data_IF_902299065116
#
_entry.id   IF_902299065116
#
_cell.length_a   1.000
_cell.length_b   1.000
_cell.length_c   1.000
_cell.angle_alpha   90.00
_cell.angle_beta   90.00
_cell.angle_gamma   90.00
#
_symmetry.space_group_name_H-M   'P 1'
#
loop_
_entity.id
_entity.type
_entity.pdbx_description
1 polymer ?
#
# COMPACT_ATOMS: atom_id res chain seq x y z
N UNK A 1 4.04 -26.87 -37.92
CA UNK A 1 4.33 -26.43 -36.71
C UNK A 1 5.41 -26.08 -36.78
N UNK A 2 5.80 -24.62 -36.56
CA UNK A 2 7.29 -23.89 -36.08
C UNK A 2 7.64 -24.23 -35.07
N UNK A 3 9.03 -24.39 -34.83
CA UNK A 3 9.54 -24.23 -33.54
C UNK A 3 9.95 -23.46 -33.09
N UNK A 4 9.92 -23.41 -31.73
CA UNK A 4 10.15 -22.50 -30.87
C UNK A 4 11.89 -21.42 -31.74
N UNK A 5 12.20 -21.75 -31.90
CA UNK A 5 13.43 -21.45 -32.67
C UNK A 5 12.81 -20.18 -34.01
N UNK A 6 12.21 -21.20 -34.99
CA UNK A 6 11.96 -20.76 -35.67
C UNK A 6 10.79 -19.27 -35.26
N UNK A 7 9.78 -19.50 -34.39
CA UNK A 7 8.68 -18.36 -33.68
C UNK A 7 10.02 -16.94 -33.52
N UNK A 8 10.84 -17.49 -32.78
CA UNK A 8 11.52 -16.29 -32.20
C UNK A 8 12.41 -15.40 -33.35
N UNK A 9 13.05 -15.77 -33.91
CA UNK A 9 13.69 -15.42 -35.41
C UNK A 9 12.52 -14.57 -35.59
N UNK A 10 11.24 -15.46 -36.28
CA UNK A 10 10.18 -14.52 -36.75
C UNK A 10 9.81 -12.93 -36.26
N UNK A 11 9.78 -12.94 -34.58
CA UNK A 11 9.65 -12.11 -33.98
C UNK A 11 10.70 -11.01 -34.03
N UNK A 12 12.23 -11.47 -33.84
CA UNK A 12 13.33 -11.00 -34.28
C UNK A 12 13.26 -9.85 -35.33
N UNK A 13 12.38 -10.08 -36.85
CA UNK A 13 12.06 -9.75 -37.92
C UNK A 13 10.94 -8.87 -37.60
N UNK A 14 10.29 -8.65 -36.88
CA UNK A 14 8.85 -8.05 -36.73
C UNK A 14 8.58 -7.35 -35.53
N UNK A 15 9.20 -7.21 -34.30
CA UNK A 15 9.25 -6.43 -32.71
C UNK A 15 10.87 -5.84 -33.22
N UNK A 16 10.88 -4.44 -33.22
CA UNK A 16 11.95 -3.65 -32.75
C UNK A 16 12.60 -4.05 -31.22
N UNK A 17 13.94 -4.22 -31.40
CA UNK A 17 14.83 -4.21 -30.07
C UNK A 17 15.77 -2.92 -29.56
N UNK A 18 16.04 -2.90 -28.65
CA UNK A 18 16.36 -1.47 -27.88
C UNK A 18 17.36 -1.73 -26.85
N UNK A 19 18.95 -1.67 -26.99
CA UNK A 19 19.57 -1.95 -26.13
C UNK A 19 18.91 -1.69 -24.49
N UNK A 20 19.46 -2.53 -23.67
CA UNK A 20 19.80 -1.91 -22.04
C UNK A 20 19.78 -0.16 -21.90
N UNK A 21 21.32 -0.17 -22.75
CA UNK A 21 22.12 1.37 -22.62
C UNK A 21 20.81 2.35 -22.82
N UNK A 22 20.05 2.02 -24.26
CA UNK A 22 19.31 3.07 -25.29
C UNK A 22 18.49 3.23 -23.70
N UNK A 23 17.35 1.86 -23.39
CA UNK A 23 16.22 2.53 -22.52
C UNK A 23 17.04 3.25 -21.23
N UNK A 24 17.97 3.14 -20.85
CA UNK A 24 18.58 3.84 -19.42
C UNK A 24 18.84 4.98 -20.31
N UNK A 25 19.13 5.45 -21.25
CA UNK A 25 19.43 7.07 -21.52
C UNK A 25 17.71 7.73 -22.08
N UNK A 26 17.00 7.22 -22.40
CA UNK A 26 15.59 7.36 -22.53
C UNK A 26 15.13 7.75 -21.12
N UNK A 27 15.18 7.06 -20.12
CA UNK A 27 14.80 7.14 -18.74
C UNK A 27 15.69 8.79 -18.47
N UNK A 28 16.63 8.60 -18.45
CA UNK A 28 17.27 10.32 -18.08
C UNK A 28 17.38 11.12 -18.83
N UNK A 29 16.40 11.13 -20.02
CA UNK A 29 16.15 12.12 -20.91
C UNK A 29 14.58 12.47 -20.85
N UNK A 30 13.88 11.42 -19.65
CA UNK A 30 12.39 12.47 -19.01
C UNK A 30 11.54 11.30 -20.30
N UNK A 31 11.77 10.80 -21.15
CA UNK A 31 11.07 10.11 -22.15
C UNK A 31 10.03 10.05 -21.39
N UNK A 32 8.63 9.83 -22.16
CA UNK A 32 7.38 8.95 -21.60
C UNK A 32 7.06 7.53 -22.10
N UNK A 33 7.39 6.20 -21.46
CA UNK A 33 7.04 4.74 -21.81
C UNK A 33 6.89 4.33 -20.43
N UNK A 34 5.69 3.02 -21.08
CA UNK A 34 6.03 2.01 -20.00
C UNK A 34 6.78 1.25 -20.21
N UNK A 35 7.84 0.86 -18.83
CA UNK A 35 8.36 -0.41 -18.61
C UNK A 35 7.62 -1.87 -18.49
N UNK A 36 7.92 -3.12 -19.05
CA UNK A 36 6.75 -3.62 -18.48
C UNK A 36 7.49 -5.40 -18.24
N UNK A 37 7.67 -5.69 -16.95
CA UNK A 37 8.26 -6.86 -16.65
C UNK A 37 7.13 -8.22 -17.18
N UNK A 38 7.61 -9.28 -17.99
CA UNK A 38 6.87 -9.93 -18.32
C UNK A 38 7.72 -11.39 -17.43
N UNK A 39 8.54 -11.41 -16.50
CA UNK A 39 9.23 -12.62 -15.57
C UNK A 39 7.91 -13.07 -14.96
N UNK A 40 8.48 -14.59 -14.67
CA UNK A 40 7.64 -15.17 -13.53
C UNK A 40 7.85 -14.18 -12.22
N UNK A 41 6.77 -14.38 -11.53
CA UNK A 41 6.66 -13.77 -9.76
C UNK A 41 8.15 -13.67 -9.20
N UNK A 42 8.56 -15.41 -9.37
CA UNK A 42 10.10 -15.28 -8.04
C UNK A 42 11.24 -14.53 -8.73
N UNK A 43 10.89 -14.41 -10.11
CA UNK A 43 12.07 -12.97 -10.29
C UNK A 43 12.06 -11.62 -10.28
N UNK A 44 10.73 -11.52 -10.25
CA UNK A 44 10.53 -10.37 -10.14
C UNK A 44 10.44 -10.01 -8.21
N UNK A 45 9.92 -10.81 -8.10
CA UNK A 45 10.11 -10.51 -6.05
C UNK A 45 12.20 -10.68 -6.28
N UNK A 46 13.18 -11.15 -6.44
CA UNK A 46 14.15 -11.20 -6.57
C UNK A 46 14.73 -9.64 -6.48
N UNK A 47 13.86 -8.86 -7.55
CA UNK A 47 14.32 -7.58 -7.93
C UNK A 47 13.99 -7.23 -9.40
N UNK A 48 13.58 -5.88 -9.58
CA UNK A 48 12.94 -5.41 -10.34
C UNK A 48 13.52 -3.89 -11.22
N UNK A 49 13.25 -3.54 -12.46
CA UNK A 49 13.59 -2.14 -12.58
C UNK A 49 12.76 -1.54 -11.93
N UNK A 50 12.71 -0.10 -11.56
CA UNK A 50 12.30 0.97 -11.16
C UNK A 50 11.22 0.90 -11.85
N UNK A 51 9.78 1.57 -11.30
CA UNK A 51 8.80 2.09 -12.45
C UNK A 51 8.42 0.83 -13.45
N UNK A 52 8.80 -0.18 -13.41
CA UNK A 52 8.24 -1.31 -14.43
C UNK A 52 6.74 -1.87 -13.68
N UNK A 53 5.66 -1.75 -14.75
CA UNK A 53 4.46 -2.73 -14.49
C UNK A 53 5.07 -3.80 -14.80
N UNK A 54 4.56 -4.91 -13.89
CA UNK A 54 4.68 -6.16 -14.07
C UNK A 54 3.31 -7.10 -14.42
N UNK A 55 3.40 -7.90 -15.52
CA UNK A 55 2.34 -8.70 -16.24
C UNK A 55 3.01 -9.60 -16.54
N UNK A 56 3.07 -11.36 -15.51
CA UNK A 56 3.52 -12.26 -15.88
C UNK A 56 3.66 -12.77 -17.33
N UNK A 57 4.29 -13.21 -18.25
CA UNK A 57 4.05 -13.99 -19.56
C UNK A 57 2.52 -14.59 -19.86
N UNK A 58 2.77 -15.28 -19.06
CA UNK A 58 1.30 -16.29 -19.10
C UNK A 58 -0.03 -15.67 -19.11
N UNK A 59 0.05 -14.88 -18.00
CA UNK A 59 -1.26 -13.27 -17.85
C UNK A 59 -1.30 -12.33 -19.10
N UNK A 60 -0.51 -12.26 -19.72
CA UNK A 60 -0.51 -11.01 -20.69
C UNK A 60 -1.34 -10.71 -21.22
N UNK A 61 -2.09 -11.58 -22.16
CA UNK A 61 -2.84 -11.58 -22.60
C UNK A 61 -4.31 -11.30 -22.56
N UNK A 62 -4.62 -11.55 -20.53
CA UNK A 62 -5.55 -11.35 -20.04
C UNK A 62 -5.98 -9.89 -19.02
N UNK A 63 -4.53 -9.49 -19.15
CA UNK A 63 -4.27 -8.24 -17.50
C UNK A 63 -3.67 -6.92 -18.50
N UNK A 64 -2.74 -7.23 -19.34
CA UNK A 64 -2.08 -6.12 -19.83
C UNK A 64 -3.07 -4.95 -20.00
N UNK A 65 -4.36 -4.45 -20.24
CA UNK A 65 -5.29 -3.63 -20.28
C UNK A 65 -6.03 -2.71 -19.24
N UNK A 66 -5.57 -3.86 -18.21
CA UNK A 66 -5.62 -2.86 -16.50
C UNK A 66 -4.58 -2.34 -16.37
N UNK A 67 -3.36 -2.42 -16.94
CA UNK A 67 -2.03 -1.47 -16.39
C UNK A 67 -1.82 -0.65 -17.71
N UNK A 68 -1.95 -0.57 -18.89
CA UNK A 68 -1.80 -0.02 -19.90
C UNK A 68 -2.73 -0.18 -20.66
N UNK A 69 -3.79 1.03 -20.30
CA UNK A 69 -4.78 1.26 -21.33
C UNK A 69 -4.66 1.73 -22.75
N UNK A 70 -3.66 2.42 -22.65
CA UNK A 70 -3.47 3.62 -23.56
C UNK A 70 -2.26 2.55 -24.90
N UNK A 71 -3.19 2.09 -26.09
CA UNK A 71 -2.08 1.45 -26.74
C UNK A 71 -1.43 2.21 -27.81
N UNK A 72 -1.59 3.37 -28.17
CA UNK A 72 -0.71 4.00 -28.44
C UNK A 72 0.90 4.43 -27.62
N UNK A 73 0.81 4.13 -26.64
CA UNK A 73 2.14 4.34 -25.36
C UNK A 73 3.21 3.64 -26.34
N UNK A 74 3.88 4.11 -26.12
CA UNK A 74 5.36 2.88 -26.07
C UNK A 74 5.52 2.36 -24.88
N UNK A 75 5.74 1.04 -25.29
CA UNK A 75 5.80 0.18 -24.56
C UNK A 75 7.26 -1.04 -24.84
N UNK A 76 7.79 -0.72 -23.36
CA UNK A 76 9.49 -1.25 -23.46
C UNK A 76 9.22 -2.94 -22.67
N UNK A 77 9.28 -3.74 -23.40
CA UNK A 77 8.81 -5.13 -22.89
C UNK A 77 10.14 -6.16 -22.45
N UNK A 78 10.54 -6.62 -21.33
CA UNK A 78 11.59 -6.90 -20.73
C UNK A 78 11.22 -7.74 -20.16
N UNK A 79 12.42 -9.05 -20.68
CA UNK A 79 12.28 -10.34 -19.25
C UNK A 79 13.43 -10.69 -18.93
N UNK A 80 14.10 -11.85 -18.26
CA UNK A 80 15.90 -11.94 -17.91
C UNK A 80 16.69 -12.22 -18.41
N UNK A 81 16.42 -12.17 -20.28
CA UNK A 81 17.46 -12.64 -21.22
C UNK A 81 17.13 -11.91 -22.86
N UNK A 82 15.75 -11.05 -22.54
CA UNK A 82 15.66 -10.44 -23.97
C UNK A 82 14.54 -11.75 -24.88
N UNK A 83 14.22 -12.96 -24.75
CA UNK A 83 14.16 -14.34 -25.31
C UNK A 83 12.38 -13.91 -25.06
N UNK A 84 11.48 -14.06 -23.87
CA UNK A 84 10.28 -13.83 -23.22
C UNK A 84 9.94 -12.61 -24.02
N UNK A 85 10.27 -11.60 -23.54
CA UNK A 85 9.95 -10.76 -24.08
C UNK A 85 9.72 -10.30 -25.63
N UNK A 86 10.60 -10.82 -26.19
CA UNK A 86 9.96 -10.39 -27.77
C UNK A 86 9.29 -10.96 -28.55
N UNK A 87 8.81 -12.43 -27.58
CA UNK A 87 7.33 -12.76 -27.91
C UNK A 87 5.96 -11.99 -27.19
N UNK A 88 6.28 -11.26 -26.00
CA UNK A 88 5.42 -10.68 -25.46
C UNK A 88 5.26 -9.58 -26.36
N UNK A 89 5.75 -8.78 -26.76
CA UNK A 89 5.98 -7.71 -27.30
C UNK A 89 5.01 -7.86 -28.86
N UNK A 90 5.49 -9.28 -29.33
CA UNK A 90 4.84 -9.70 -30.55
C UNK A 90 3.19 -9.77 -30.60
N UNK A 91 2.88 -10.51 -29.17
CA UNK A 91 1.51 -10.60 -28.32
C UNK A 91 0.84 -9.39 -28.48
N UNK A 92 1.58 -8.18 -27.85
CA UNK A 92 1.06 -6.95 -27.68
C UNK A 92 0.96 -6.11 -29.17
N UNK A 93 1.32 -6.11 -29.95
CA UNK A 93 1.41 -5.92 -31.37
C UNK A 93 -0.06 -6.68 -31.88
N UNK A 94 -0.23 -7.80 -31.64
CA UNK A 94 -1.06 -8.87 -32.50
C UNK A 94 -2.66 -7.97 -31.39
N UNK A 95 -2.43 -7.48 -29.96
CA UNK A 95 -3.52 -6.78 -29.50
C UNK A 95 -3.66 -5.59 -29.89
N UNK A 96 -3.17 -4.78 -30.68
CA UNK A 96 -3.00 -3.85 -31.13
C UNK A 96 -2.48 -2.39 -30.55
N UNK A 97 -1.10 -2.72 -29.60
CA UNK A 97 -0.31 -2.05 -29.05
C UNK A 97 0.52 -1.35 -30.31
N UNK A 98 0.82 0.25 -30.95
CA UNK A 98 1.21 0.17 -31.91
C UNK A 98 2.80 0.45 -31.68
N UNK A 99 3.48 0.89 -30.56
CA UNK A 99 4.61 0.86 -30.38
C UNK A 99 5.48 0.01 -29.44
N UNK A 100 5.67 -0.96 -30.15
CA UNK A 100 6.17 -2.09 -28.45
C UNK A 100 7.49 -2.32 -29.14
N UNK A 101 8.11 -2.28 -28.12
CA UNK A 101 9.64 -2.77 -28.29
C UNK A 101 10.58 -4.05 -27.08
N UNK A 102 11.09 -4.71 -27.72
CA UNK A 102 11.78 -5.94 -26.94
C UNK A 102 13.26 -5.10 -26.51
N UNK A 103 13.58 -5.40 -25.03
CA UNK A 103 14.64 -4.99 -24.85
C UNK A 103 15.66 -6.07 -24.67
N UNK A 104 16.46 -5.95 -25.31
CA UNK A 104 17.68 -7.03 -25.74
C UNK A 104 18.66 -7.19 -24.26
N UNK A 105 19.29 -8.14 -23.61
CA UNK A 105 19.58 -8.72 -22.94
C UNK A 105 18.45 -8.42 -21.36
N UNK A 106 17.84 -8.32 -21.47
CA UNK A 106 16.51 -7.97 -20.56
C UNK A 106 17.46 -7.74 -18.99
N UNK A 107 16.89 -7.76 -18.15
CA UNK A 107 17.06 -8.17 -16.73
C UNK A 107 18.74 -8.00 -16.28
N UNK A 108 18.86 -9.49 -16.66
CA UNK A 108 20.37 -9.42 -16.39
C UNK A 108 21.41 -8.34 -17.23
N UNK A 109 21.16 -7.78 -18.43
CA UNK A 109 22.25 -7.33 -18.89
C UNK A 109 22.07 -5.43 -17.93
N UNK A 110 20.46 -5.58 -17.81
CA UNK A 110 20.41 -4.37 -16.93
C UNK A 110 21.04 -3.97 -15.46
N UNK A 111 20.74 -4.99 -14.87
CA UNK A 111 21.90 -5.32 -13.60
C UNK A 111 23.39 -5.60 -13.83
N UNK A 112 23.67 -6.06 -14.76
CA UNK A 112 25.09 -6.33 -14.87
C UNK A 112 26.01 -4.98 -15.51
N UNK A 113 25.00 -4.07 -15.98
CA UNK A 113 25.53 -2.75 -16.37
C UNK A 113 25.84 -2.05 -14.93
N UNK A 114 25.15 -2.26 -13.91
CA UNK A 114 25.09 -1.36 -12.36
C UNK A 114 24.24 -0.29 -12.64
N UNK A 115 22.79 -0.23 -13.74
CA UNK A 115 21.86 0.81 -13.12
C UNK A 115 20.85 -0.20 -12.52
N UNK A 116 20.10 0.93 -12.41
CA UNK A 116 18.80 0.87 -10.91
C UNK A 116 18.38 -0.52 -11.31
N UNK A 117 18.57 -1.08 -10.05
CA UNK A 117 17.11 -2.36 -9.52
C UNK A 117 16.65 -1.92 -7.94
N UNK A 118 15.30 -1.91 -7.99
CA UNK A 118 15.00 -2.19 -7.29
C UNK A 118 14.17 -3.64 -6.44
N UNK A 119 14.07 -3.73 -5.21
CA UNK A 119 13.16 -4.96 -4.66
C UNK A 119 12.21 -4.23 -3.45
N UNK A 120 11.34 -5.17 -3.20
CA UNK A 120 10.04 -4.69 -2.32
C UNK A 120 10.36 -5.75 -1.21
N UNK A 121 9.58 -5.79 -0.35
CA UNK A 121 10.10 -5.97 1.12
C UNK A 121 9.47 -7.57 0.73
N UNK A 122 10.24 -8.35 0.85
CA UNK A 122 10.28 -9.99 1.08
C UNK A 122 9.00 -10.41 2.04
N UNK A 123 8.38 -11.05 1.53
CA UNK A 123 6.91 -12.07 2.33
C UNK A 123 7.38 -13.15 2.45
N UNK A 124 7.18 -13.71 3.41
CA UNK A 124 7.18 -15.26 4.09
C UNK A 124 6.22 -16.27 3.20
N UNK A 125 6.15 -17.68 3.46
CA UNK A 125 5.13 -18.26 2.67
C UNK A 125 4.05 -17.96 3.13
N UNK A 126 3.61 -17.91 4.83
CA UNK A 126 2.47 -17.58 5.31
C UNK A 126 2.01 -16.57 4.39
N UNK A 127 3.04 -15.21 4.76
CA UNK A 127 2.08 -14.18 4.05
C UNK A 127 1.77 -13.98 2.70
N UNK A 128 2.44 -14.77 1.76
CA UNK A 128 2.34 -15.11 0.18
C UNK A 128 1.09 -15.59 0.30
N UNK A 129 0.42 -16.92 1.48
CA UNK A 129 -0.61 -17.24 1.60
C UNK A 129 -1.77 -16.63 1.89
N UNK A 130 -1.79 -15.97 2.88
CA UNK A 130 -2.93 -15.22 4.22
C UNK A 130 -2.99 -13.71 2.29
N UNK A 131 -2.02 -13.25 1.77
CA UNK A 131 -2.32 -12.39 0.98
C UNK A 131 -2.63 -12.26 -0.34
N UNK A 132 -3.18 -13.09 -0.65
CA UNK A 132 -3.24 -13.80 -2.42
C UNK A 132 -4.26 -13.34 -2.81
N UNK A 133 -5.52 -13.08 -1.91
CA UNK A 133 -6.36 -12.20 -2.47
C UNK A 133 -6.17 -10.69 -2.23
N UNK A 134 -4.94 -9.65 -1.98
CA UNK A 134 -4.59 -8.65 -2.24
C UNK A 134 -4.06 -8.18 -3.67
N UNK A 135 -3.49 -9.61 -3.83
CA UNK A 135 -2.32 -9.64 -5.24
C UNK A 135 -3.05 -9.74 -6.39
N UNK A 136 -4.39 -10.24 -6.76
CA UNK A 136 -5.39 -9.93 -7.65
C UNK A 136 -6.27 -8.64 -7.47
N UNK A 137 -6.20 -7.59 -6.72
CA UNK A 137 -6.52 -6.32 -6.69
C UNK A 137 -5.35 -5.44 -7.75
N UNK A 138 -5.67 -5.07 -8.85
CA UNK A 138 -5.09 -3.83 -9.78
C UNK A 138 -4.09 -3.31 -9.36
N UNK A 139 -4.71 -2.02 -8.54
CA UNK A 139 -4.31 -0.95 -7.16
C UNK A 139 -3.62 -1.39 -6.07
N UNK A 140 -3.98 -2.71 -5.83
CA UNK A 140 -2.89 -2.85 -4.82
C UNK A 140 -1.82 -4.13 -4.96
N UNK A 141 -1.70 -5.36 -5.89
CA UNK A 141 -1.17 -6.51 -6.65
C UNK A 141 0.13 -6.75 -4.83
N UNK A 142 1.04 -7.52 -5.38
CA UNK A 142 2.15 -7.58 -4.51
C UNK A 142 3.11 -6.50 -4.28
N UNK A 143 3.27 -5.35 -4.57
CA UNK A 143 4.14 -4.51 -4.43
C UNK A 143 3.34 -2.93 -3.65
N UNK A 144 2.00 -3.01 -3.59
CA UNK A 144 0.91 -2.86 -2.61
C UNK A 144 0.98 -2.86 -1.12
N UNK A 145 0.66 -4.34 -1.32
CA UNK A 145 0.94 -5.71 0.03
C UNK A 145 2.46 -5.33 0.61
N UNK A 146 3.40 -5.25 -0.42
CA UNK A 146 4.75 -5.00 0.39
C UNK A 146 4.72 -3.79 1.17
N UNK A 147 4.12 -2.46 0.52
CA UNK A 147 4.20 -1.20 0.92
C UNK A 147 3.18 -1.55 2.38
N UNK A 148 2.13 -1.94 2.04
CA UNK A 148 0.93 -2.17 3.77
C UNK A 148 2.27 -2.98 4.97
N UNK A 149 3.21 -4.17 4.46
CA UNK A 149 4.14 -4.64 5.62
C UNK A 149 4.71 -4.07 6.13
N UNK A 150 5.32 -2.56 5.08
CA UNK A 150 6.82 -1.49 5.62
C UNK A 150 5.81 -0.37 5.91
N UNK A 151 4.50 -0.14 6.42
CA UNK A 151 3.36 0.93 7.05
C UNK A 151 3.57 0.77 8.00
N UNK A 152 4.13 1.88 8.66
CA UNK A 152 3.70 2.11 10.23
C UNK A 152 2.29 2.80 10.88
N UNK A 153 1.15 2.25 11.09
CA UNK A 153 -0.17 3.70 11.77
C UNK A 153 -0.17 3.50 12.78
N UNK A 154 -0.78 4.65 12.96
CA UNK A 154 -1.07 5.06 14.72
C UNK A 154 -2.51 5.02 14.72
N UNK A 155 -3.23 3.86 15.43
CA UNK A 155 -4.68 4.26 15.79
C UNK A 155 -4.82 5.18 16.84
N UNK A 156 -5.59 6.11 16.86
CA UNK A 156 -5.58 6.65 18.09
C UNK A 156 -7.58 6.62 18.66
N UNK A 157 -7.23 6.12 20.04
CA UNK A 157 -8.16 5.53 20.26
C UNK A 157 -9.21 3.71 19.30
N UNK A 158 -9.09 3.03 20.72
CA UNK A 158 -9.54 1.72 20.19
C UNK A 158 -11.18 1.16 20.46
N UNK A 159 -11.88 2.79 20.67
CA UNK A 159 -13.19 2.48 21.15
C UNK A 159 -13.91 1.82 19.83
N UNK A 160 -15.22 2.62 19.66
CA UNK A 160 -16.37 2.55 18.72
C UNK A 160 -16.05 2.57 16.91
N UNK A 161 -15.49 3.47 16.91
CA UNK A 161 -14.75 3.55 15.26
C UNK A 161 -13.01 3.12 15.36
N UNK A 162 -12.33 3.12 16.19
CA UNK A 162 -11.15 2.21 15.98
C UNK A 162 -10.97 0.85 16.11
N UNK A 163 -12.11 0.06 16.82
CA UNK A 163 -12.42 -0.74 16.83
C UNK A 163 -12.28 -1.98 14.84
N UNK A 164 -13.04 -0.96 14.45
CA UNK A 164 -13.65 -2.06 13.10
C UNK A 164 -11.85 -1.50 12.22
N UNK A 165 -11.62 -0.03 12.23
CA UNK A 165 -10.56 0.16 11.72
C UNK A 165 -9.24 -0.55 12.14
N UNK A 166 -9.07 -1.00 13.53
CA UNK A 166 -7.93 -1.74 14.04
C UNK A 166 -8.18 -3.75 13.30
N UNK A 167 -9.24 -3.99 13.48
CA UNK A 167 -9.68 -5.35 12.93
C UNK A 167 -8.85 -5.29 11.38
N UNK A 168 -9.50 -4.42 10.55
CA UNK A 168 -9.14 -4.68 9.10
C UNK A 168 -7.99 -3.86 9.15
N UNK A 169 -6.75 -3.25 9.45
CA UNK A 169 -5.82 -3.09 9.21
C UNK A 169 -4.58 -4.08 9.96
N UNK A 170 -4.88 -4.48 10.95
CA UNK A 170 -4.63 -5.39 11.49
C UNK A 170 -4.34 -6.98 10.31
N UNK A 171 -6.02 -7.28 9.59
CA UNK A 171 -5.91 -8.10 8.88
C UNK A 171 -5.63 -8.16 7.48
N UNK A 172 -5.10 -6.57 6.79
CA UNK A 172 -4.56 -6.06 5.84
C UNK A 172 -3.36 -6.31 5.98
N UNK A 173 -2.39 -6.83 7.01
CA UNK A 173 -0.72 -6.88 7.37
C UNK A 173 -0.40 -5.62 7.58
N UNK A 174 -0.66 -4.64 7.71
CA UNK A 174 0.06 -3.59 7.77
C UNK A 174 1.31 -3.64 9.19
N UNK A 175 2.63 -3.45 8.73
CA UNK A 175 3.54 -3.85 9.20
C UNK A 175 3.44 -3.47 10.99
N UNK A 176 3.48 -2.37 11.06
CA UNK A 176 3.50 -1.81 12.48
C UNK A 176 2.13 -1.32 12.56
N UNK A 177 1.69 -1.43 13.34
CA UNK A 177 0.05 -0.62 14.39
C UNK A 177 0.46 -0.21 15.85
N UNK A 178 0.73 1.13 15.64
CA UNK A 178 0.29 1.77 17.01
C UNK A 178 -0.97 1.81 17.77
N UNK A 179 -1.09 1.40 18.97
CA UNK A 179 -2.23 1.72 19.48
C UNK A 179 -2.47 2.46 20.47
N UNK A 180 -3.28 3.94 20.42
CA UNK A 180 -3.49 4.34 21.75
C UNK A 180 -4.87 4.44 22.22
N UNK A 181 -4.90 4.33 23.48
CA UNK A 181 -6.18 4.28 24.79
C UNK A 181 -6.00 4.51 26.20
N UNK A 182 -6.63 5.18 26.66
CA UNK A 182 -6.24 4.79 27.95
C UNK A 182 -7.32 4.23 29.25
N UNK A 183 -8.08 3.90 28.31
CA UNK A 183 -9.32 3.19 28.95
C UNK A 183 -9.25 2.06 29.33
N UNK A 184 -9.92 1.03 29.67
CA UNK A 184 -10.07 0.17 29.70
C UNK A 184 -11.32 -0.41 29.41
N UNK A 185 -11.52 -1.83 28.67
CA UNK A 185 -12.56 -2.14 28.04
C UNK A 185 -14.06 -2.54 29.61
N UNK A 186 -15.39 -2.22 29.02
CA UNK A 186 -16.31 -1.40 29.63
C UNK A 186 -17.62 -3.03 28.99
N UNK A 187 -18.62 -3.53 29.49
CA UNK A 187 -19.70 -4.26 29.33
C UNK A 187 -20.23 -3.63 28.42
N UNK A 188 -20.97 -2.11 28.91
CA UNK A 188 -21.37 -1.45 28.04
C UNK A 188 -21.36 -0.88 26.28
N UNK A 189 -19.78 -1.28 26.15
CA UNK A 189 -19.02 -0.79 25.19
C UNK A 189 -19.44 -1.82 24.23
N UNK A 190 -19.24 -2.87 24.42
CA UNK A 190 -19.31 -4.49 23.65
C UNK A 190 -20.13 -4.42 22.25
N UNK A 191 -21.16 -4.00 22.59
CA UNK A 191 -22.12 -3.47 21.74
C UNK A 191 -21.87 -3.11 20.28
N UNK A 192 -20.44 -2.18 20.02
CA UNK A 192 -19.70 -1.44 18.98
C UNK A 192 -18.64 -1.79 19.01
N UNK A 193 -17.37 -2.14 20.03
CA UNK A 193 -16.16 -2.04 20.24
C UNK A 193 -16.24 -3.80 19.82
N UNK A 194 -15.82 -3.90 18.59
CA UNK A 194 -15.56 -5.30 18.10
C UNK A 194 -14.12 -5.61 18.05
N UNK A 195 -13.82 -5.15 18.87
CA UNK A 195 -11.76 -5.90 19.02
C UNK A 195 -11.97 -6.28 20.63
N UNK A 196 -12.86 -6.23 21.20
CA UNK A 196 -12.43 -6.51 22.66
C UNK A 196 -13.97 -7.90 22.83
N UNK A 197 -13.21 -8.67 23.65
CA UNK A 197 -14.74 -9.42 23.93
C UNK A 197 -14.82 -9.15 25.62
N UNK A 198 -16.28 -10.21 25.84
CA UNK A 198 -16.94 -10.29 27.19
C UNK A 198 -15.40 -10.69 28.43
N UNK A 199 -14.94 -11.44 28.09
CA UNK A 199 -13.45 -12.30 29.07
C UNK A 199 -12.19 -10.89 29.15
N UNK A 200 -12.60 -9.72 28.40
CA UNK A 200 -11.18 -8.63 28.56
C UNK A 200 -11.82 -7.49 29.23
N UNK A 201 -13.57 -7.60 29.63
CA UNK A 201 -13.92 -6.71 30.36
C UNK A 201 -12.87 -6.54 31.70
N UNK A 202 -12.68 -4.85 32.17
CA UNK A 202 -11.15 -4.53 33.37
C UNK A 202 -10.20 -4.41 32.27
N UNK A 203 -10.14 -5.14 31.24
CA UNK A 203 -8.26 -5.11 30.39
C UNK A 203 -8.05 -3.73 29.93
N UNK A 204 -6.94 -3.27 30.07
CA UNK A 204 -6.88 -1.78 29.32
C UNK A 204 -7.16 -2.27 27.42
N UNK A 205 -7.41 -1.24 27.02
CA UNK A 205 -8.15 -1.70 25.71
C UNK A 205 -7.03 -1.41 24.74
N UNK A 206 -5.46 -0.91 25.07
CA UNK A 206 -4.66 -1.20 24.11
C UNK A 206 -4.70 -3.02 24.12
N UNK A 207 -4.30 -3.26 25.51
CA UNK A 207 -3.93 -4.74 25.46
C UNK A 207 -5.00 -5.97 24.93
N UNK A 208 -6.47 -5.30 25.29
CA UNK A 208 -7.43 -6.24 24.72
C UNK A 208 -7.45 -6.30 23.09
N UNK A 209 -7.12 -5.09 22.38
CA UNK A 209 -6.94 -5.11 21.11
C UNK A 209 -5.74 -5.83 20.61
N UNK A 210 -4.47 -5.61 20.87
CA UNK A 210 -3.43 -6.18 20.91
C UNK A 210 -3.65 -8.10 20.92
N UNK A 211 -4.47 -7.83 21.99
CA UNK A 211 -4.46 -9.54 21.65
C UNK A 211 -5.23 -10.46 20.64
N UNK A 212 -6.36 -9.17 20.41
CA UNK A 212 -7.55 -9.67 18.96
C UNK A 212 -6.42 -9.75 17.88
N UNK A 213 -6.07 -8.38 17.48
CA UNK A 213 -5.61 -8.77 16.70
C UNK A 213 -3.81 -9.45 16.59
N UNK A 214 -3.46 -9.57 17.22
CA UNK A 214 -2.55 -10.67 16.96
C UNK A 214 -2.89 -12.21 17.11
N UNK A 215 -4.02 -12.29 17.33
CA UNK A 215 -4.87 -13.86 17.28
C UNK A 215 -5.59 -13.85 15.76
N UNK A 216 -5.52 -13.03 15.08
CA UNK A 216 -6.07 -12.37 13.59
C UNK A 216 -4.81 -12.51 12.72
N UNK A 217 -3.91 -12.00 12.81
CA UNK A 217 -2.67 -11.91 11.89
C UNK A 217 -1.25 -11.87 12.94
N UNK A 218 -0.79 -12.94 13.46
CA UNK A 218 0.46 -12.82 14.34
C UNK A 218 1.50 -12.41 13.55
N UNK A 219 1.91 -11.41 12.63
CA UNK A 219 2.94 -10.88 11.97
C UNK A 219 3.00 -9.31 11.96
N UNK A 220 1.84 -9.11 12.13
CA UNK A 220 1.75 -7.61 13.01
C UNK A 220 2.72 -6.99 13.84
N UNK A 221 3.29 -6.21 13.69
CA UNK A 221 3.99 -5.54 15.22
C UNK A 221 2.89 -4.45 15.64
N UNK A 222 3.14 -4.70 17.14
CA UNK A 222 1.80 -3.95 17.44
C UNK A 222 2.37 -2.84 19.13
N UNK A 223 2.34 -1.51 18.94
CA UNK A 223 2.78 -1.02 20.13
C UNK A 223 1.86 -0.75 20.81
N UNK A 224 1.54 -1.12 22.04
CA UNK A 224 0.48 -0.39 23.04
C UNK A 224 0.95 0.56 23.61
N UNK A 225 -0.07 2.02 23.66
CA UNK A 225 0.55 3.16 24.06
C UNK A 225 -0.81 3.56 25.20
N UNK A 226 -1.04 2.55 26.77
CA UNK A 226 -2.06 2.74 27.16
C UNK A 226 -1.82 4.00 28.40
N UNK A 227 -1.77 4.91 27.46
CA UNK A 227 -2.16 6.76 28.02
C UNK A 227 -2.81 7.78 27.31
N UNK A 228 -2.93 8.84 27.54
CA UNK A 228 -3.81 9.72 27.12
C UNK A 228 -3.33 10.80 26.39
N UNK A 229 -3.60 10.82 24.88
CA UNK A 229 -2.74 11.77 23.75
C UNK A 229 -2.34 12.99 24.50
N UNK A 230 -1.42 13.77 24.83
CA UNK A 230 -1.48 15.12 25.25
C UNK A 230 -0.56 15.52 24.18
N UNK A 231 -0.25 17.09 24.30
CA UNK A 231 1.05 18.10 23.73
C UNK A 231 2.23 17.50 24.23
N UNK A 232 2.10 17.19 25.53
CA UNK A 232 3.32 16.48 25.76
C UNK A 232 4.50 15.37 24.77
N UNK A 233 3.30 14.53 24.57
CA UNK A 233 3.65 13.37 23.95
C UNK A 233 3.49 13.05 22.32
N UNK A 234 2.57 13.80 21.78
CA UNK A 234 1.80 13.78 20.73
C UNK A 234 2.71 13.45 19.57
N UNK A 235 4.13 15.01 19.40
CA UNK A 235 4.99 15.12 18.66
C UNK A 235 6.42 13.71 18.28
N UNK A 236 6.77 13.10 19.89
CA UNK A 236 7.28 12.20 19.75
C UNK A 236 6.43 10.61 19.37
N UNK A 237 5.32 10.69 19.96
CA UNK A 237 4.51 9.45 19.26
C UNK A 237 4.47 9.63 17.78
N UNK A 238 3.91 10.38 17.24
CA UNK A 238 3.54 11.06 16.11
C UNK A 238 4.72 10.27 14.95
N UNK A 239 6.17 10.94 15.32
CA UNK A 239 7.13 10.99 14.47
C UNK A 239 7.57 9.43 13.97
N UNK A 240 7.20 8.87 14.84
CA UNK A 240 7.24 6.93 14.69
C UNK A 240 6.21 6.32 13.26
N UNK A 241 5.76 7.18 12.45
CA UNK A 241 3.97 6.56 12.36
C UNK A 241 3.62 7.20 10.87
N UNK A 242 3.49 6.37 9.64
CA UNK A 242 3.71 7.22 8.59
C UNK A 242 1.96 7.65 8.33
N UNK A 243 1.14 7.50 8.38
CA UNK A 243 -0.11 7.56 8.87
C UNK A 243 -0.88 7.55 10.34
N UNK A 244 -1.69 8.85 10.23
CA UNK A 244 -3.24 8.32 11.48
C UNK A 244 -4.29 8.43 11.17
N UNK A 245 -4.78 7.06 12.11
CA UNK A 245 -6.43 6.77 11.89
C UNK A 245 -6.76 7.76 13.12
N UNK A 246 -7.70 8.46 12.97
CA UNK A 246 -8.58 9.15 14.29
C UNK A 246 -9.53 8.53 14.48
N UNK A 247 -9.56 7.53 15.43
CA UNK A 247 -10.84 6.47 15.83
C UNK A 247 -11.57 7.32 17.16
N UNK A 248 -11.11 8.62 17.48
CA UNK A 248 -11.31 9.35 18.81
C UNK A 248 -12.87 10.10 18.80
N UNK A 249 -13.68 9.51 20.02
CA UNK A 249 -15.16 10.21 20.06
C UNK A 249 -15.09 11.53 21.43
N UNK A 250 -14.03 12.24 21.49
CA UNK A 250 -13.74 13.91 21.95
C UNK A 250 -12.83 14.76 21.48
N UNK A 251 -13.48 15.76 21.44
CA UNK A 251 -13.28 17.27 20.68
C UNK A 251 -11.52 17.46 20.96
N UNK A 252 -11.15 17.75 22.06
CA UNK A 252 -10.24 17.81 22.67
C UNK A 252 -8.91 16.95 21.78
N UNK A 253 -8.90 15.69 21.95
CA UNK A 253 -7.98 14.92 21.14
C UNK A 253 -8.27 14.98 19.58
N UNK A 254 -8.76 15.43 18.90
CA UNK A 254 -9.48 15.69 17.77
C UNK A 254 -8.51 16.59 16.85
N UNK A 255 -8.93 17.92 17.99
CA UNK A 255 -8.32 18.72 17.88
C UNK A 255 -6.59 18.62 18.01
N UNK A 256 -6.01 18.00 19.11
CA UNK A 256 -4.32 17.69 19.06
C UNK A 256 -3.99 16.79 18.12
N UNK A 257 -4.84 16.07 18.00
CA UNK A 257 -4.33 14.86 16.67
C UNK A 257 -3.88 16.04 15.02
N UNK A 258 -5.27 16.67 14.90
CA UNK A 258 -5.23 17.72 13.64
C UNK A 258 -4.23 18.74 13.77
N UNK A 259 -3.52 19.36 15.20
CA UNK A 259 -2.78 20.42 14.96
C UNK A 259 -1.26 19.40 15.16
N UNK A 260 -0.99 18.62 15.28
CA UNK A 260 0.34 17.54 15.36
C UNK A 260 0.55 17.12 13.94
N UNK A 261 -0.71 16.94 13.43
CA UNK A 261 -0.89 15.75 11.95
C UNK A 261 -0.43 17.15 11.08
N UNK A 262 -0.68 18.65 10.95
CA UNK A 262 -0.26 19.50 10.17
C UNK A 262 1.09 19.79 10.70
N UNK A 263 1.31 20.13 11.69
CA UNK A 263 2.86 20.72 12.12
C UNK A 263 3.83 19.80 11.20
N UNK A 264 3.49 17.93 11.79
CA UNK A 264 4.42 16.95 11.52
C UNK A 264 4.25 16.62 9.59
N UNK A 265 3.27 16.95 8.83
CA UNK A 265 3.13 16.66 8.00
C UNK A 265 2.59 15.11 7.86
N UNK A 266 1.78 14.84 8.54
CA UNK A 266 0.80 13.41 8.79
C UNK A 266 -0.37 13.23 8.04
N UNK A 267 -0.44 12.67 7.24
CA UNK A 267 -1.87 12.15 6.87
C UNK A 267 -2.52 11.55 8.18
N UNK A 268 -3.42 12.51 8.18
CA UNK A 268 -4.93 11.62 9.07
C UNK A 268 -6.32 11.25 8.03
N UNK A 269 -6.86 9.97 8.29
CA UNK A 269 -7.58 9.47 7.94
C UNK A 269 -8.86 9.82 9.29
N UNK A 270 -9.85 10.50 9.40
CA UNK A 270 -10.75 11.12 10.34
C UNK A 270 -12.38 10.33 10.23
N UNK A 271 -12.58 9.83 11.65
CA UNK A 271 -13.83 9.01 11.12
C UNK A 271 -14.59 9.81 12.77
N UNK A 272 -15.60 10.40 12.71
CA UNK A 272 -16.84 10.86 13.17
C UNK A 272 -17.86 10.45 13.43
N UNK A 273 -19.01 10.10 14.64
CA UNK A 273 -20.17 9.53 14.47
C UNK A 273 -20.86 10.87 15.75
N UNK A 274 -22.18 10.75 14.96
CA UNK A 274 -23.76 11.47 16.26
C UNK A 274 -24.50 11.03 15.89
N UNK A 275 -25.19 9.56 16.86
CA UNK A 275 -26.35 9.18 17.05
C UNK A 275 -26.40 8.30 15.71
N UNK A 276 -27.65 9.03 14.48
CA UNK A 276 -27.39 8.01 13.67
C UNK A 276 -26.36 8.33 12.13
N UNK A 277 -26.01 9.95 12.36
CA UNK A 277 -24.91 9.77 11.18
C UNK A 277 -23.46 9.77 11.59
N UNK A 278 -22.98 9.32 10.02
CA UNK A 278 -21.38 9.24 10.28
C UNK A 278 -20.76 10.26 9.17
N UNK A 279 -19.22 10.48 9.84
CA UNK A 279 -18.48 10.75 8.69
C UNK A 279 -17.26 10.71 8.87
N UNK A 280 -16.73 10.74 7.30
CA UNK A 280 -15.43 9.78 6.82
C UNK A 280 -14.81 10.85 6.52
N UNK A 281 -13.47 11.55 6.59
CA UNK A 281 -12.62 12.19 5.40
C UNK A 281 -10.92 11.90 5.43
N UNK A 282 -9.98 12.25 4.48
CA UNK A 282 -8.86 11.81 4.85
C UNK A 282 -8.20 13.86 4.76
N UNK A 283 -7.56 13.80 5.71
CA UNK A 283 -7.18 15.36 5.84
C UNK A 283 -5.33 15.39 5.75
N UNK A 284 -4.71 15.48 4.70
CA UNK A 284 -3.89 15.57 4.19
C UNK A 284 -3.00 17.20 4.33
N UNK A 285 -2.18 17.24 5.26
CA UNK A 285 -1.53 18.53 4.90
C UNK A 285 -1.21 19.31 3.48
N UNK A 286 -0.59 20.05 3.26
CA UNK A 286 -0.25 20.53 2.29
C UNK A 286 -1.04 20.26 0.94
N UNK A 287 -1.95 19.29 1.09
CA UNK A 287 -2.57 18.93 0.04
C UNK A 287 -4.59 18.72 0.14
N UNK A 288 -4.98 19.77 0.97
CA UNK A 288 -6.17 19.97 1.07
C UNK A 288 -6.53 20.88 2.78
N UNK A 289 -7.53 20.97 3.15
CA UNK A 289 -7.89 21.59 4.29
C UNK A 289 -7.82 20.67 5.22
N UNK A 290 -7.15 21.27 6.47
CA UNK A 290 -7.08 20.38 7.93
C UNK A 290 -8.46 20.87 8.71
N UNK A 291 -8.80 19.86 9.86
CA UNK A 291 -9.95 19.89 10.92
C UNK A 291 -10.01 21.29 11.19
N UNK A 292 -8.97 21.95 11.62
CA UNK A 292 -9.15 23.79 11.78
C UNK A 292 -10.26 24.37 10.76
N UNK A 293 -9.74 23.93 8.98
CA UNK A 293 -9.99 24.88 8.28
C UNK A 293 -11.51 24.59 8.15
N UNK A 294 -12.31 23.36 8.39
CA UNK A 294 -13.60 23.28 8.50
C UNK A 294 -14.56 23.48 9.77
N UNK A 295 -14.02 23.26 10.95
CA UNK A 295 -14.26 23.63 12.28
C UNK A 295 -13.00 24.38 13.28
N UNK A 296 -13.01 25.76 12.69
CA UNK A 296 -12.26 26.61 13.41
C UNK A 296 -11.41 26.78 14.49
N UNK A 297 -12.64 26.26 15.47
CA UNK A 297 -12.51 26.70 17.35
C UNK A 297 -13.24 25.31 17.77
N UNK A 298 -12.71 24.62 19.13
CA UNK A 298 -13.42 23.90 19.81
C UNK A 298 -14.94 23.94 20.15
N UNK A 299 -15.49 23.50 20.70
CA UNK A 299 -16.38 23.39 21.36
C UNK A 299 -16.52 23.72 22.88
N UNK A 300 -17.09 24.44 23.58
CA UNK A 300 -16.61 24.78 24.65
C UNK A 300 -16.85 23.23 26.03
N UNK A 301 -16.10 23.09 26.88
CA UNK A 301 -16.04 22.08 27.91
C UNK A 301 -17.70 22.19 28.20
N UNK A 302 -18.53 20.51 27.85
CA UNK A 302 -19.65 20.49 28.05
C UNK A 302 -20.41 20.39 27.49
N UNK A 303 -20.54 21.27 26.08
CA UNK A 303 -21.63 21.16 25.22
C UNK A 303 -22.15 20.11 24.74
N UNK A 304 -21.18 18.96 23.93
CA UNK A 304 -21.44 17.98 23.43
C UNK A 304 -21.11 16.81 24.65
N UNK A 305 -22.46 15.79 24.57
CA UNK A 305 -22.70 14.61 25.51
C UNK A 305 -21.49 13.75 25.14
N UNK A 306 -20.85 13.51 26.33
CA UNK A 306 -19.42 12.12 26.62
C UNK A 306 -20.69 10.62 25.80
#
# INVERSE_FOLDING_TARGET
MKSYRQIVEEAKTEIPEVSVADVKAEQDDGKEFVLLDVRDEDEYRAGYIPDAVHVTRGMLEFSVEDYIPDRDQKVVVYCAAGLRSLLAAKSLQEMGYTDTVSMAGGYRDWSAAGFPTTQDKEMSHEQLDRYSRHFMLTEVGERGQAKLLDAKVLLVGAGGLGSPAGVYLGAAGIGHLGLIDSDVVELSNLQRQILHRTEAVGTPKVQSATTTIKSLNPDVEITPYNLRLTADNVEEIFSEYDLIVDGCDNFATRYLVNDAAVLMNKPVVHGSIFQFEGQVTVFEPNNGPCYRCMYPTPPPPGMVPS
#
